data_IF_181028155033
#
_entry.id   IF_181028155033
#
_cell.length_a   1.000
_cell.length_b   1.000
_cell.length_c   1.000
_cell.angle_alpha   90.00
_cell.angle_beta   90.00
_cell.angle_gamma   90.00
#
_symmetry.space_group_name_H-M   'P 1'
#
loop_
_entity.id
_entity.type
_entity.pdbx_description
1 polymer ?
#
# COMPACT_ATOMS: atom_id res chain seq x y z
N UNK A 1 71.85 39.99 -9.58
CA UNK A 1 73.94 39.42 -9.13
C UNK A 1 72.76 38.10 -8.57
N UNK A 2 72.88 36.83 -8.64
CA UNK A 2 74.18 35.63 -8.84
C UNK A 2 73.77 34.80 -9.56
N UNK A 3 74.27 34.24 -10.88
CA UNK A 3 74.33 33.24 -11.64
C UNK A 3 74.77 31.87 -10.82
N UNK A 4 74.11 30.90 -11.18
CA UNK A 4 74.77 29.46 -10.99
C UNK A 4 73.85 27.92 -11.80
N UNK A 5 73.82 28.15 -13.21
CA UNK A 5 75.54 26.85 -13.79
C UNK A 5 74.51 25.38 -13.18
N UNK A 6 74.03 24.89 -14.63
CA UNK A 6 74.03 23.91 -14.65
C UNK A 6 74.63 22.57 -14.23
N UNK A 7 74.26 21.10 -13.66
CA UNK A 7 75.00 20.31 -14.47
C UNK A 7 73.87 19.27 -14.89
N UNK A 8 74.60 18.45 -16.02
CA UNK A 8 73.88 17.43 -16.66
C UNK A 8 74.31 16.72 -16.22
N UNK A 9 73.18 15.27 -15.83
CA UNK A 9 73.95 14.10 -15.83
C UNK A 9 73.09 13.09 -16.49
N UNK A 10 73.52 12.67 -17.50
CA UNK A 10 73.08 11.78 -18.67
C UNK A 10 72.86 10.12 -17.40
N UNK A 11 71.81 9.35 -17.64
CA UNK A 11 71.63 7.83 -17.28
C UNK A 11 70.93 7.41 -18.08
N UNK A 12 71.16 6.26 -18.53
CA UNK A 12 71.21 5.46 -19.64
C UNK A 12 69.60 4.47 -19.19
N UNK A 13 68.95 4.06 -20.58
CA UNK A 13 67.61 3.61 -20.83
C UNK A 13 67.61 1.86 -20.12
N UNK A 14 66.32 1.35 -19.56
CA UNK A 14 66.38 0.63 -18.94
C UNK A 14 64.93 -0.08 -19.70
N UNK A 15 64.29 -0.15 -20.71
CA UNK A 15 63.19 -0.20 -20.68
C UNK A 15 62.73 -2.39 -20.47
N UNK A 16 61.85 -2.18 -19.26
CA UNK A 16 61.51 -3.27 -18.92
C UNK A 16 60.02 -3.63 -19.08
N UNK A 17 59.77 -4.57 -20.56
CA UNK A 17 58.55 -4.93 -20.72
C UNK A 17 58.01 -5.29 -20.19
N UNK A 18 57.23 -4.96 -18.74
CA UNK A 18 56.32 -5.78 -17.74
C UNK A 18 55.00 -5.96 -18.50
N UNK A 19 54.88 -6.96 -19.22
CA UNK A 19 53.65 -7.57 -19.73
C UNK A 19 52.63 -7.66 -18.58
N UNK A 20 52.11 -7.06 -18.08
CA UNK A 20 51.12 -6.65 -17.68
C UNK A 20 49.47 -8.04 -17.90
N UNK A 21 49.62 -9.06 -17.62
CA UNK A 21 48.86 -10.23 -17.83
C UNK A 21 47.20 -9.43 -16.76
N UNK A 22 46.42 -8.63 -18.16
CA UNK A 22 45.14 -8.27 -17.76
C UNK A 22 44.83 -9.78 -17.69
N UNK A 23 44.45 -9.74 -16.13
CA UNK A 23 43.52 -10.97 -15.61
C UNK A 23 41.78 -10.12 -16.17
N UNK A 24 41.04 -10.82 -16.95
CA UNK A 24 40.31 -10.64 -17.71
C UNK A 24 39.11 -11.19 -16.10
N UNK A 25 39.03 -9.95 -15.86
CA UNK A 25 37.80 -10.26 -14.23
C UNK A 25 36.96 -11.49 -15.69
N UNK A 26 36.88 -12.69 -14.87
CA UNK A 26 35.63 -13.44 -14.85
C UNK A 26 34.47 -13.02 -14.78
N UNK A 27 33.51 -12.52 -15.63
CA UNK A 27 32.18 -12.13 -15.31
C UNK A 27 31.46 -12.91 -15.30
N UNK A 28 31.87 -14.08 -14.58
CA UNK A 28 30.42 -15.17 -14.14
C UNK A 28 30.58 -15.41 -12.77
N UNK A 29 31.30 -14.25 -12.07
CA UNK A 29 30.58 -14.69 -10.79
C UNK A 29 29.17 -14.48 -10.54
N UNK A 30 28.45 -14.94 -10.25
CA UNK A 30 27.28 -14.82 -9.43
C UNK A 30 26.92 -13.65 -8.97
N UNK A 31 26.08 -12.39 -9.45
CA UNK A 31 25.61 -11.60 -9.21
C UNK A 31 25.11 -11.63 -7.36
N UNK A 32 25.58 -10.88 -6.60
CA UNK A 32 24.91 -11.24 -5.40
C UNK A 32 23.58 -10.47 -5.17
N UNK A 33 22.62 -10.89 -4.51
CA UNK A 33 21.04 -10.93 -4.41
C UNK A 33 21.34 -9.61 -4.42
N UNK A 34 20.17 -9.20 -5.43
CA UNK A 34 20.04 -7.38 -5.63
C UNK A 34 19.12 -6.72 -4.22
N UNK A 35 19.30 -5.35 -3.90
CA UNK A 35 19.01 -4.69 -3.17
C UNK A 35 17.71 -4.11 -3.21
N UNK A 36 16.67 -4.48 -2.35
CA UNK A 36 15.23 -3.50 -2.89
C UNK A 36 15.03 -3.08 -1.49
N UNK A 37 14.21 -2.00 -1.58
CA UNK A 37 14.47 -1.10 -0.17
C UNK A 37 12.78 -1.31 -0.31
N UNK A 38 12.02 -1.68 0.49
CA UNK A 38 10.06 -1.70 0.10
C UNK A 38 10.03 -0.85 1.63
N UNK A 39 8.96 0.35 0.87
CA UNK A 39 8.02 1.70 1.62
C UNK A 39 6.95 0.97 2.43
N UNK A 40 7.01 1.03 3.89
CA UNK A 40 5.24 0.69 4.61
C UNK A 40 5.14 2.19 5.93
N UNK A 41 4.13 2.33 6.00
CA UNK A 41 3.37 3.05 7.37
C UNK A 41 3.60 1.98 8.48
N UNK A 42 2.91 1.12 8.18
CA UNK A 42 2.08 0.11 9.60
C UNK A 42 0.97 0.29 9.97
N UNK A 43 0.17 -0.27 8.68
CA UNK A 43 -1.35 -0.59 8.52
C UNK A 43 -1.49 -2.29 8.08
N UNK A 44 -2.71 -2.78 8.66
CA UNK A 44 -3.06 -3.93 8.16
C UNK A 44 -3.32 -4.25 6.69
N UNK A 45 -3.42 -3.31 6.02
CA UNK A 45 -3.52 -3.43 4.54
C UNK A 45 -1.88 -4.07 4.42
N UNK A 46 -0.94 -3.77 4.62
CA UNK A 46 -0.03 -3.84 4.31
C UNK A 46 0.85 -5.04 4.85
N UNK A 47 0.24 -5.98 5.09
CA UNK A 47 0.08 -7.36 6.04
C UNK A 47 1.41 -8.22 4.87
N UNK A 48 1.31 -7.91 3.10
CA UNK A 48 1.65 -8.68 2.42
C UNK A 48 3.69 -8.59 2.51
N UNK A 49 3.53 -7.16 2.76
CA UNK A 49 5.21 -6.62 3.04
C UNK A 49 5.73 -7.29 4.14
N UNK A 50 5.14 -7.39 5.09
CA UNK A 50 5.69 -7.68 6.14
C UNK A 50 6.12 -9.26 6.33
N UNK A 51 4.65 -10.34 5.82
CA UNK A 51 4.67 -11.67 5.49
C UNK A 51 5.62 -11.81 4.34
N UNK A 52 6.42 -11.20 3.21
CA UNK A 52 6.56 -11.05 2.37
C UNK A 52 8.10 -11.32 2.70
N UNK A 53 8.65 -10.36 4.01
CA UNK A 53 10.11 -10.48 4.43
C UNK A 53 9.92 -11.62 5.52
N UNK A 54 9.16 -11.79 6.48
CA UNK A 54 9.01 -12.82 7.35
C UNK A 54 9.05 -14.63 7.18
N UNK A 55 8.33 -14.59 5.73
CA UNK A 55 8.16 -15.93 5.01
C UNK A 55 9.30 -16.23 4.00
N UNK A 56 10.07 -15.19 4.12
CA UNK A 56 10.99 -15.31 2.86
C UNK A 56 11.14 -15.14 1.62
N UNK A 57 9.89 -14.61 1.44
CA UNK A 57 9.18 -15.08 -0.25
C UNK A 57 10.15 -14.17 -0.98
N UNK A 58 10.80 -12.84 -0.26
CA UNK A 58 12.41 -11.72 -1.00
C UNK A 58 13.30 -12.75 -1.55
N UNK A 59 13.28 -13.43 -0.70
CA UNK A 59 14.94 -14.36 -0.50
C UNK A 59 14.74 -15.28 -1.62
N UNK A 60 13.66 -16.03 -1.56
CA UNK A 60 13.09 -16.87 -2.76
C UNK A 60 13.21 -17.09 -4.39
N UNK A 61 12.94 -15.11 -4.59
CA UNK A 61 13.29 -14.59 -5.64
C UNK A 61 14.51 -13.91 -5.55
N UNK A 62 15.78 -13.94 -4.68
CA UNK A 62 16.99 -13.71 -4.67
C UNK A 62 17.17 -11.89 -4.63
N UNK A 63 15.82 -11.75 -3.59
CA UNK A 63 16.10 -10.03 -3.12
C UNK A 63 16.71 -10.48 -1.95
N UNK A 64 17.88 -9.30 -1.72
CA UNK A 64 18.17 -8.78 -0.24
C UNK A 64 17.37 -7.33 0.06
N UNK A 65 16.34 -7.73 0.85
CA UNK A 65 15.35 -6.80 0.96
C UNK A 65 15.70 -6.07 2.80
N UNK A 66 14.80 -4.93 2.43
CA UNK A 66 15.16 -3.71 3.51
C UNK A 66 13.85 -2.86 3.62
N UNK A 67 13.18 -2.92 4.89
CA UNK A 67 12.09 -1.95 4.69
C UNK A 67 12.43 -0.53 5.45
N UNK A 68 11.77 0.33 4.55
CA UNK A 68 11.65 1.64 5.18
C UNK A 68 10.25 2.38 5.79
N UNK A 69 10.27 2.51 6.90
CA UNK A 69 9.52 2.97 7.63
C UNK A 69 8.98 4.45 7.29
N UNK A 70 7.63 5.04 6.85
CA UNK A 70 7.58 6.53 6.29
C UNK A 70 6.12 6.91 7.15
N UNK A 71 6.16 8.11 7.01
CA UNK A 71 4.55 8.65 7.68
C UNK A 71 3.64 8.91 6.11
N UNK A 72 2.69 8.95 6.83
CA UNK A 72 1.47 9.62 5.59
C UNK A 72 1.82 10.71 4.73
N UNK A 73 2.80 11.53 6.11
CA UNK A 73 2.76 12.89 5.12
C UNK A 73 3.51 13.06 3.54
N UNK A 74 4.82 11.98 4.28
CA UNK A 74 5.95 12.23 3.18
C UNK A 74 5.96 10.69 2.37
N UNK A 75 5.01 10.21 2.51
CA UNK A 75 5.19 8.92 1.50
C UNK A 75 5.45 8.76 0.27
N UNK A 76 4.37 9.30 -0.47
CA UNK A 76 4.84 9.45 -1.84
C UNK A 76 6.42 10.65 -2.47
N UNK A 77 6.87 11.70 -1.71
CA UNK A 77 7.85 12.48 -1.80
C UNK A 77 9.04 11.35 -1.51
N UNK A 78 9.24 10.30 -0.73
CA UNK A 78 10.34 9.64 -0.42
C UNK A 78 10.23 8.28 -1.60
N UNK A 79 9.26 7.74 -1.82
CA UNK A 79 9.36 7.42 -3.14
C UNK A 79 10.01 7.93 -4.45
N UNK A 80 9.22 9.04 -4.41
CA UNK A 80 9.62 9.75 -6.11
C UNK A 80 11.48 10.52 -5.56
N UNK A 81 11.69 10.49 -4.64
CA UNK A 81 13.29 10.87 -4.65
C UNK A 81 13.98 9.69 -4.38
N UNK A 82 13.83 8.54 -4.62
CA UNK A 82 14.16 7.07 -3.96
C UNK A 82 14.83 6.89 -2.85
N UNK A 83 13.85 6.84 -1.67
CA UNK A 83 14.59 7.02 -0.34
C UNK A 83 13.91 5.54 -0.28
N UNK A 84 12.78 4.78 -1.06
CA UNK A 84 12.76 3.04 -0.97
C UNK A 84 12.39 3.17 -2.57
N UNK A 85 12.32 1.77 -2.85
CA UNK A 85 12.37 1.58 -4.30
C UNK A 85 11.09 0.86 -4.65
N UNK A 86 10.24 0.20 -4.07
CA UNK A 86 8.66 -0.63 -4.42
C UNK A 86 7.93 -0.36 -3.18
N UNK A 87 6.84 -0.75 -3.11
CA UNK A 87 6.08 -0.77 -2.16
C UNK A 87 4.24 -1.45 -2.48
N UNK A 88 3.53 -1.52 -1.97
CA UNK A 88 2.05 -1.10 -2.19
C UNK A 88 1.28 0.15 -1.86
N UNK A 89 0.05 -0.01 -2.14
CA UNK A 89 -0.70 1.51 -2.10
C UNK A 89 -1.77 1.74 -2.84
N UNK A 90 -2.54 2.70 -2.25
CA UNK A 90 -3.78 3.11 -2.88
C UNK A 90 -3.67 3.70 -4.21
N UNK A 91 -4.47 2.99 -5.04
CA UNK A 91 -4.51 2.93 -6.75
C UNK A 91 -4.75 4.86 -6.79
N UNK A 92 -5.79 5.54 -6.14
CA UNK A 92 -5.99 6.46 -6.65
C UNK A 92 -5.21 7.60 -6.16
N UNK A 93 -4.53 7.47 -4.86
CA UNK A 93 -3.66 8.32 -4.19
C UNK A 93 -2.41 8.78 -5.16
N UNK A 94 -1.60 7.81 -6.02
CA UNK A 94 -0.84 8.15 -6.90
C UNK A 94 -1.43 8.92 -8.19
N UNK A 95 -2.56 8.74 -8.33
CA UNK A 95 -3.05 9.13 -9.97
C UNK A 95 -2.64 10.23 -10.70
N UNK A 96 -3.08 11.25 -9.08
CA UNK A 96 -3.01 12.57 -9.66
C UNK A 96 -1.45 13.15 -9.68
N UNK A 97 -0.61 12.41 -8.42
CA UNK A 97 1.14 12.40 -8.79
C UNK A 97 1.94 11.92 -10.44
N UNK A 98 1.06 11.23 -10.76
CA UNK A 98 0.97 10.67 -12.09
C UNK A 98 1.12 11.58 -13.35
N UNK A 99 -0.03 11.70 -13.13
CA UNK A 99 -0.69 13.04 -14.43
C UNK A 99 0.59 14.12 -13.95
N UNK A 100 0.77 14.28 -13.06
CA UNK A 100 1.72 15.97 -12.67
C UNK A 100 3.04 15.38 -12.92
N UNK A 101 3.20 14.19 -13.41
CA UNK A 101 5.06 13.57 -14.02
C UNK A 101 5.53 12.84 -12.95
N UNK A 102 4.91 12.41 -11.78
CA UNK A 102 5.56 11.09 -10.57
C UNK A 102 6.20 9.96 -11.89
N UNK A 103 7.57 9.80 -11.70
CA UNK A 103 7.54 8.29 -12.56
C UNK A 103 7.03 7.51 -11.26
N UNK A 104 6.46 6.87 -11.39
CA UNK A 104 5.80 6.25 -10.78
C UNK A 104 4.80 4.71 -11.63
N UNK A 105 5.63 3.86 -10.96
CA UNK A 105 4.72 2.58 -11.86
C UNK A 105 4.06 1.45 -11.21
N UNK A 106 2.37 1.10 -11.29
CA UNK A 106 1.88 -0.69 -10.73
C UNK A 106 2.49 -1.55 -12.01
N UNK A 107 2.22 -2.45 -10.92
CA UNK A 107 2.96 -3.69 -11.49
C UNK A 107 1.43 -4.71 -10.87
N UNK A 108 0.56 -4.75 -10.12
CA UNK A 108 -0.34 -6.16 -10.08
C UNK A 108 -0.93 -5.74 -8.62
N UNK A 109 -2.26 -5.75 -8.73
CA UNK A 109 -3.40 -5.69 -7.62
C UNK A 109 -2.86 -6.54 -5.87
N UNK A 110 -3.07 -6.08 -5.04
CA UNK A 110 -3.12 -6.52 -3.74
C UNK A 110 -4.28 -6.93 -3.24
N UNK A 111 -5.01 -6.39 -2.89
CA UNK A 111 -6.07 -6.31 -1.78
C UNK A 111 -7.53 -5.29 -2.69
N UNK A 112 -8.32 -5.43 -1.84
CA UNK A 112 -9.84 -4.95 -1.95
C UNK A 112 -10.27 -4.48 -0.76
N UNK A 113 -11.09 -3.35 -0.27
CA UNK A 113 -11.58 -2.81 0.97
C UNK A 113 -10.11 -2.27 1.48
N UNK A 114 -10.68 -1.31 2.01
CA UNK A 114 -9.62 -0.70 3.94
C UNK A 114 -10.42 0.38 3.75
N UNK A 115 -11.09 1.40 3.11
CA UNK A 115 -11.32 2.40 3.48
C UNK A 115 -12.88 3.05 3.95
N UNK A 116 -12.98 3.62 4.90
CA UNK A 116 -14.14 4.07 5.80
C UNK A 116 -14.49 5.82 5.53
N UNK A 117 -15.86 5.96 5.32
CA UNK A 117 -16.32 6.88 5.81
C UNK A 117 -17.33 6.98 7.24
N UNK A 118 -17.11 7.53 8.68
CA UNK A 118 -17.71 6.39 9.57
C UNK A 118 -18.32 7.56 10.15
N UNK A 119 -19.90 8.00 10.49
CA UNK A 119 -20.68 8.98 11.35
C UNK A 119 -20.26 8.72 12.93
N UNK A 120 -20.38 10.21 13.45
CA UNK A 120 -20.49 9.74 15.14
C UNK A 120 -21.85 8.55 15.55
N UNK A 121 -21.95 7.91 16.57
CA UNK A 121 -23.16 7.63 16.99
C UNK A 121 -23.74 8.66 17.78
N UNK A 122 -23.46 9.60 18.65
CA UNK A 122 -23.94 10.63 19.01
C UNK A 122 -24.66 11.77 18.32
N UNK A 123 -24.22 12.07 16.76
CA UNK A 123 -25.45 12.67 15.92
C UNK A 123 -26.49 11.96 14.81
N UNK A 124 -27.14 12.38 14.39
CA UNK A 124 -28.36 11.59 13.10
C UNK A 124 -27.68 11.74 12.07
N UNK A 125 -26.16 11.07 11.43
CA UNK A 125 -25.34 11.11 10.31
C UNK A 125 -25.95 9.41 9.82
N UNK A 126 -26.58 9.03 9.02
CA UNK A 126 -27.23 7.70 8.40
C UNK A 126 -26.82 7.63 7.06
N UNK A 127 -26.56 8.48 6.68
CA UNK A 127 -26.03 8.52 4.75
C UNK A 127 -25.28 9.47 4.72
N UNK A 128 -24.32 9.71 3.29
CA UNK A 128 -23.67 10.42 2.96
C UNK A 128 -24.29 11.58 2.90
N UNK A 129 -25.71 12.11 2.20
CA UNK A 129 -26.43 12.84 2.62
C UNK A 129 -26.55 13.83 3.53
N UNK A 130 -26.17 12.87 4.74
CA UNK A 130 -26.93 14.00 6.22
C UNK A 130 -25.07 14.37 6.41
N UNK A 131 -23.88 14.26 5.69
CA UNK A 131 -22.58 14.98 5.51
C UNK A 131 -22.20 16.59 5.59
N UNK A 132 -23.36 16.63 4.56
CA UNK A 132 -23.40 18.22 4.23
C UNK A 132 -23.63 19.28 5.33
N UNK A 133 -22.61 20.03 4.80
CA UNK A 133 -22.48 20.95 6.29
C UNK A 133 -21.75 20.70 7.48
N UNK A 134 -21.28 19.17 7.65
CA UNK A 134 -20.38 18.70 8.84
C UNK A 134 -19.29 19.02 8.62
N UNK A 135 -18.31 18.54 9.83
CA UNK A 135 -17.11 18.83 10.10
C UNK A 135 -16.16 16.66 9.46
N UNK A 136 -15.35 16.49 8.76
CA UNK A 136 -14.94 15.38 9.17
C UNK A 136 -13.67 15.58 9.12
N UNK A 137 -13.12 14.45 10.40
CA UNK A 137 -12.01 14.27 10.26
C UNK A 137 -10.91 13.71 9.59
N UNK A 138 -9.66 13.72 8.83
CA UNK A 138 -8.88 12.82 8.70
C UNK A 138 -7.35 12.92 8.93
N UNK A 139 -6.74 11.76 8.52
CA UNK A 139 -5.56 11.67 9.17
C UNK A 139 -4.43 12.51 8.07
N UNK A 140 -4.57 13.35 6.92
CA UNK A 140 -4.29 14.34 5.78
C UNK A 140 -5.24 14.17 5.09
N UNK A 141 -4.97 16.01 4.31
CA UNK A 141 -5.36 16.49 3.20
C UNK A 141 -4.31 15.68 1.48
N UNK A 142 -5.54 14.95 1.04
CA UNK A 142 -5.13 14.43 -0.27
C UNK A 142 -4.54 12.97 0.26
N UNK A 143 -4.61 12.58 1.05
CA UNK A 143 -4.56 11.14 2.34
C UNK A 143 -5.77 10.28 1.65
N UNK A 144 -4.95 8.42 1.31
CA UNK A 144 -6.17 7.99 0.86
C UNK A 144 -7.93 8.07 1.55
N UNK A 145 -7.74 7.62 2.90
CA UNK A 145 -9.27 8.33 3.21
C UNK A 145 -9.99 9.49 2.50
N UNK A 146 -9.11 10.77 3.08
CA UNK A 146 -9.52 11.50 2.04
C UNK A 146 -9.89 11.54 0.92
N UNK A 147 -9.25 10.88 -0.14
CA UNK A 147 -9.46 10.85 -1.26
C UNK A 147 -10.98 9.63 -1.67
N UNK A 148 -10.89 8.90 -0.78
CA UNK A 148 -12.05 7.96 -0.76
C UNK A 148 -13.15 8.75 -0.46
N UNK A 149 -13.39 9.71 1.12
CA UNK A 149 -14.15 10.48 1.05
C UNK A 149 -14.86 11.20 0.23
N UNK A 150 -14.30 11.71 -0.72
CA UNK A 150 -14.13 12.83 -1.47
C UNK A 150 -14.85 12.26 -2.55
N UNK A 151 -14.46 11.17 -3.02
CA UNK A 151 -15.44 10.55 -4.14
C UNK A 151 -16.44 10.14 -4.01
N UNK A 152 -16.93 9.10 -2.57
CA UNK A 152 -18.14 8.97 -2.29
C UNK A 152 -19.32 9.66 -2.20
N UNK A 153 -18.46 11.31 -1.47
CA UNK A 153 -19.28 12.19 -1.61
C UNK A 153 -20.20 12.72 -2.66
N UNK A 154 -18.69 13.05 -3.49
CA UNK A 154 -19.48 13.57 -4.99
C UNK A 154 -20.29 12.95 -5.53
N UNK A 155 -20.17 11.18 -5.77
CA UNK A 155 -21.38 9.95 -5.83
C UNK A 155 -22.29 10.47 -5.20
N UNK A 156 -22.73 11.11 -4.39
CA UNK A 156 -23.94 11.04 -3.54
C UNK A 156 -24.13 12.49 -3.67
N UNK A 157 -23.64 13.79 -4.95
CA UNK A 157 -24.27 15.02 -5.24
C UNK A 157 -23.76 15.84 -4.04
N UNK A 158 -22.98 15.53 -2.76
CA UNK A 158 -22.17 16.45 -2.19
C UNK A 158 -20.90 16.87 -2.30
N UNK A 159 -21.36 18.31 -2.30
CA UNK A 159 -19.75 19.19 -2.90
C UNK A 159 -18.57 18.96 -1.92
N UNK A 160 -17.66 17.87 -1.86
CA UNK A 160 -16.54 17.85 -0.33
C UNK A 160 -15.46 18.93 -0.38
N UNK A 161 -15.42 20.26 -1.36
CA UNK A 161 -14.92 21.62 -1.66
C UNK A 161 -15.83 22.55 -1.02
N UNK A 162 -16.35 22.39 -0.85
CA UNK A 162 -17.60 23.76 -0.66
C UNK A 162 -18.73 23.02 0.93
N UNK A 163 -19.05 21.85 1.17
CA UNK A 163 -20.21 21.08 1.78
C UNK A 163 -19.67 20.82 3.15
N UNK A 164 -18.42 20.42 3.35
CA UNK A 164 -17.64 19.80 4.04
C UNK A 164 -16.36 20.71 4.81
N UNK A 165 -16.37 20.61 5.58
CA UNK A 165 -15.09 21.02 6.95
C UNK A 165 -14.30 19.92 7.11
N UNK A 166 -13.26 19.86 6.68
CA UNK A 166 -11.92 19.08 6.27
C UNK A 166 -11.39 19.49 7.58
N UNK A 167 -11.00 18.46 8.36
CA UNK A 167 -9.66 18.65 10.26
C UNK A 167 -9.37 18.15 9.71
N UNK A 168 -7.39 17.49 9.86
CA UNK A 168 -6.80 17.15 9.94
C UNK A 168 -6.52 17.31 11.17
N UNK A 169 -6.00 15.28 11.80
CA UNK A 169 -5.31 14.69 12.94
C UNK A 169 -4.67 13.55 12.39
N UNK A 170 -3.70 13.68 13.61
CA UNK A 170 -3.21 12.11 13.66
C UNK A 170 -3.91 10.81 13.59
N UNK A 171 -4.10 9.98 12.85
CA UNK A 171 -4.97 9.06 12.92
C UNK A 171 -5.39 8.00 13.87
N UNK A 172 -4.56 8.12 14.65
CA UNK A 172 -4.73 7.17 16.21
C UNK A 172 -5.81 8.25 17.22
N UNK A 173 -5.46 9.53 16.69
CA UNK A 173 -6.37 10.44 17.58
C UNK A 173 -7.57 11.36 17.21
N UNK A 174 -8.04 10.37 15.67
CA UNK A 174 -9.82 10.65 15.53
C UNK A 174 -10.93 10.15 16.14
N UNK A 175 -10.62 8.97 16.71
CA UNK A 175 -11.71 8.88 17.86
C UNK A 175 -11.55 9.32 19.26
N UNK A 176 -10.75 9.88 19.64
CA UNK A 176 -10.86 11.40 20.19
C UNK A 176 -11.47 12.32 20.08
N UNK A 177 -11.11 13.16 18.68
CA UNK A 177 -11.87 14.11 18.19
C UNK A 177 -13.48 14.26 18.15
N UNK A 178 -13.79 12.40 17.79
CA UNK A 178 -15.37 12.65 17.72
C UNK A 178 -15.99 12.55 19.10
N UNK A 179 -15.30 11.62 20.22
CA UNK A 179 -15.37 12.17 21.65
C UNK A 179 -15.62 13.62 22.16
N UNK A 180 -14.53 14.31 21.44
CA UNK A 180 -14.76 15.62 21.98
C UNK A 180 -16.00 16.88 21.51
N UNK A 181 -16.24 16.48 19.93
CA UNK A 181 -17.48 16.63 19.25
C UNK A 181 -16.55 17.54 18.16
N UNK A 182 -15.25 17.32 18.12
CA UNK A 182 -14.86 17.99 17.11
C UNK A 182 -14.64 18.19 15.89
N UNK A 183 -15.50 16.85 15.53
CA UNK A 183 -15.65 16.13 14.39
C UNK A 183 -17.17 15.60 14.48
N UNK A 184 -17.85 15.53 13.19
CA UNK A 184 -19.05 14.71 13.04
C UNK A 184 -18.98 13.48 12.55
N UNK A 185 -17.75 13.47 11.64
CA UNK A 185 -17.68 12.56 11.09
C UNK A 185 -16.33 12.06 10.94
N UNK A 186 -15.64 10.78 10.59
CA UNK A 186 -14.01 10.78 10.04
C UNK A 186 -14.18 9.62 8.78
N UNK A 187 -12.89 9.97 7.83
CA UNK A 187 -12.77 9.17 7.17
C UNK A 187 -10.89 8.17 7.33
N UNK A 188 -11.11 7.45 7.42
CA UNK A 188 -9.86 6.42 7.75
C UNK A 188 -9.90 5.00 7.18
N UNK A 189 -8.60 4.15 7.65
CA UNK A 189 -8.61 2.95 7.43
C UNK A 189 -8.31 2.03 8.44
N UNK A 190 -8.26 0.86 7.71
CA UNK A 190 -7.49 -0.25 8.94
C UNK A 190 -6.45 0.02 9.72
N UNK A 191 -6.25 -0.43 10.97
CA UNK A 191 -7.50 -0.73 12.10
C UNK A 191 -7.78 0.37 12.64
N UNK A 192 -8.20 1.52 12.39
CA UNK A 192 -8.64 2.35 13.09
C UNK A 192 -9.80 2.26 12.87
N UNK A 193 -10.78 2.62 11.34
CA UNK A 193 -11.71 2.08 11.27
C UNK A 193 -12.76 1.03 12.30
N UNK A 194 -12.05 -0.38 12.19
CA UNK A 194 -12.46 -1.66 12.95
C UNK A 194 -13.02 -1.18 14.33
N UNK A 195 -11.76 -0.64 14.90
CA UNK A 195 -11.84 0.09 16.45
C UNK A 195 -12.39 0.97 16.80
N UNK A 196 -13.12 1.79 16.43
CA UNK A 196 -13.90 2.98 16.24
C UNK A 196 -14.79 2.33 16.53
N UNK A 197 -15.57 1.25 15.26
CA UNK A 197 -16.94 0.63 15.14
C UNK A 197 -17.17 -0.53 16.66
N UNK A 198 -15.63 -1.37 17.10
CA UNK A 198 -16.10 -2.23 18.08
C UNK A 198 -15.92 -1.27 19.16
N UNK A 199 -16.00 0.10 19.64
CA UNK A 199 -16.09 0.53 20.33
C UNK A 199 -17.04 1.37 20.34
N UNK A 200 -18.42 0.70 19.94
CA UNK A 200 -19.10 1.84 19.48
C UNK A 200 -19.60 3.07 19.26
N UNK A 201 -18.36 3.69 18.75
CA UNK A 201 -18.30 5.23 18.30
C UNK A 201 -18.53 5.76 17.37
N UNK A 202 -18.76 5.14 16.03
CA UNK A 202 -19.37 5.67 15.39
C UNK A 202 -20.10 4.48 14.34
N UNK A 203 -20.93 4.84 12.90
CA UNK A 203 -21.34 3.75 12.21
C UNK A 203 -21.36 4.20 10.78
N UNK A 204 -20.98 2.86 10.06
CA UNK A 204 -20.34 3.36 8.32
C UNK A 204 -21.43 3.51 7.71
N UNK A 205 -21.07 4.87 7.38
CA UNK A 205 -21.82 5.52 6.24
C UNK A 205 -21.24 5.14 4.35
N UNK A 206 -20.37 5.08 4.54
CA UNK A 206 -19.35 4.15 3.51
C UNK A 206 -18.46 3.50 3.73
N UNK A 207 -18.42 2.15 3.17
CA UNK A 207 -17.24 0.93 3.03
C UNK A 207 -17.02 0.68 2.33
N UNK A 208 -15.77 0.50 2.10
CA UNK A 208 -15.11 0.22 0.37
C UNK A 208 -15.02 -1.41 0.80
N UNK A 209 -14.95 -2.01 1.71
CA UNK A 209 -15.04 -3.52 1.91
C UNK A 209 -16.84 -4.17 1.46
N UNK A 210 -17.81 -3.68 1.55
CA UNK A 210 -18.91 -4.09 1.06
C UNK A 210 -19.76 -3.08 0.21
N UNK A 211 -20.06 -1.93 0.09
CA UNK A 211 -20.53 -1.06 -0.83
C UNK A 211 -19.73 -1.01 -2.43
N UNK A 212 -21.10 -0.93 -3.03
CA UNK A 212 -21.47 -1.43 -4.46
C UNK A 212 -21.00 0.39 -4.80
N UNK A 213 -19.96 0.54 -5.87
CA UNK A 213 -19.00 -0.09 -6.94
C UNK A 213 -17.72 -0.74 -6.01
N UNK A 214 -17.36 -0.06 -5.12
CA UNK A 214 -15.85 -0.47 -4.25
C UNK A 214 -15.37 -1.55 -3.85
N UNK A 215 -16.24 -2.48 -3.49
CA UNK A 215 -16.18 -3.45 -3.33
C UNK A 215 -15.54 -4.56 -3.43
N UNK A 216 -15.61 -4.39 -5.34
CA UNK A 216 -14.73 -5.01 -6.63
C UNK A 216 -13.94 -4.24 -6.70
N UNK A 217 -13.21 -3.39 -6.45
CA UNK A 217 -12.13 -2.33 -7.11
C UNK A 217 -11.20 -2.70 -6.09
N UNK A 218 -9.65 -2.60 -6.83
CA UNK A 218 -8.65 -2.64 -5.85
C UNK A 218 -8.31 -1.51 -5.24
N UNK A 219 -8.04 -1.61 -3.87
CA UNK A 219 -8.19 -0.15 -3.31
C UNK A 219 -6.27 0.31 -3.12
N UNK A 220 -5.98 -1.17 -3.10
CA UNK A 220 -4.13 -1.34 -3.14
C UNK A 220 -3.28 -2.03 -4.24
N UNK A 221 -2.29 -1.55 -4.77
CA UNK A 221 -1.78 -2.30 -5.91
C UNK A 221 0.05 -1.98 -5.70
N UNK A 222 0.68 -3.14 -6.10
CA UNK A 222 2.17 -2.97 -6.03
C UNK A 222 2.53 -1.51 -6.92
N UNK A 223 3.31 -0.88 -6.22
CA UNK A 223 3.85 0.25 -6.93
C UNK A 223 5.60 0.56 -6.43
N UNK A 224 6.22 1.01 -8.11
CA UNK A 224 7.62 0.81 -8.33
C UNK A 224 8.13 2.20 -8.90
N UNK A 225 8.95 2.79 -7.85
CA UNK A 225 9.93 3.64 -8.60
C UNK A 225 10.74 3.66 -9.98
N UNK A 226 10.33 4.18 -10.82
CA UNK A 226 10.42 4.33 -12.15
C UNK A 226 11.44 4.24 -13.13
N UNK A 227 12.37 5.24 -12.22
CA UNK A 227 14.26 4.92 -11.87
C UNK A 227 14.85 3.49 -11.82
N UNK A 228 14.02 2.90 -10.41
CA UNK A 228 14.61 1.16 -10.17
C UNK A 228 14.19 0.46 -11.22
N UNK A 229 12.78 0.55 -11.01
CA UNK A 229 12.30 -0.31 -12.85
C UNK A 229 13.07 -0.04 -14.01
N UNK A 230 13.66 1.27 -14.54
CA UNK A 230 14.27 1.29 -15.61
C UNK A 230 15.50 0.67 -15.35
N UNK A 231 16.73 0.58 -13.92
CA UNK A 231 18.24 0.16 -13.99
C UNK A 231 17.72 -1.11 -13.40
N UNK A 232 16.39 -1.61 -12.35
CA UNK A 232 16.69 -3.27 -12.08
C UNK A 232 14.92 -3.59 -12.87
N UNK A 233 15.08 -4.15 -13.70
CA UNK A 233 13.65 -4.37 -14.24
C UNK A 233 13.42 -6.20 -13.53
N UNK A 234 14.60 -6.82 -14.03
CA UNK A 234 14.12 -8.04 -13.11
C UNK A 234 14.22 -7.95 -11.74
N UNK A 235 14.56 -7.28 -11.10
CA UNK A 235 14.75 -7.29 -9.95
C UNK A 235 12.92 -6.87 -9.50
N UNK A 236 12.56 -5.80 -9.79
CA UNK A 236 11.19 -5.61 -9.77
C UNK A 236 10.40 -6.13 -10.20
N UNK A 237 10.64 -7.17 -11.35
CA UNK A 237 9.48 -8.39 -11.53
C UNK A 237 9.79 -9.33 -9.86
N UNK A 238 11.03 -9.69 -10.11
CA UNK A 238 11.05 -10.32 -8.76
C UNK A 238 10.21 -9.98 -7.27
N UNK A 239 10.71 -8.89 -6.78
CA UNK A 239 10.11 -8.29 -5.38
C UNK A 239 8.85 -8.33 -5.99
N UNK A 240 8.15 -7.70 -6.85
CA UNK A 240 6.50 -7.83 -7.42
C UNK A 240 6.20 -9.52 -7.29
N UNK A 241 6.99 -10.80 -7.69
CA UNK A 241 6.13 -11.83 -7.35
C UNK A 241 6.27 -12.40 -5.57
N UNK A 242 6.69 -11.30 -4.96
CA UNK A 242 7.21 -11.63 -3.75
C UNK A 242 5.69 -11.12 -3.02
N UNK A 243 5.83 -10.31 -3.42
CA UNK A 243 4.37 -9.43 -3.13
C UNK A 243 2.95 -10.12 -2.95
N UNK A 244 2.65 -10.19 -4.42
CA UNK A 244 1.69 -10.94 -4.80
C UNK A 244 1.66 -12.37 -4.17
N UNK A 245 2.65 -12.94 -4.31
CA UNK A 245 2.47 -14.72 -3.55
C UNK A 245 2.13 -14.15 -2.11
N UNK A 246 2.97 -13.40 -1.37
CA UNK A 246 2.43 -12.67 0.24
C UNK A 246 1.17 -12.41 0.19
N UNK A 247 0.52 -11.74 -0.73
CA UNK A 247 -0.95 -11.19 -0.64
C UNK A 247 -1.93 -12.76 -0.50
N UNK A 248 -1.68 -13.53 -1.72
CA UNK A 248 -2.14 -15.06 -1.65
C UNK A 248 -2.60 -15.43 -0.37
N UNK A 249 -0.79 -15.43 0.27
CA UNK A 249 -0.80 -16.32 1.58
C UNK A 249 -1.54 -15.68 2.82
N UNK A 250 -1.53 -14.32 2.36
CA UNK A 250 -2.33 -13.51 3.89
C UNK A 250 -3.80 -13.93 3.68
N UNK A 251 -4.60 -14.18 2.35
CA UNK A 251 -5.88 -14.11 1.93
C UNK A 251 -6.00 -15.66 2.52
N UNK A 252 -5.19 -16.85 2.43
CA UNK A 252 -5.33 -17.92 2.82
C UNK A 252 -5.18 -18.52 4.81
N UNK A 253 -3.93 -17.26 5.21
CA UNK A 253 -4.08 -17.56 6.30
C UNK A 253 -3.85 -16.23 7.29
N UNK A 254 -5.14 -15.29 7.09
CA UNK A 254 -5.34 -13.98 8.06
C UNK A 254 -5.20 -13.60 9.33
N UNK A 255 -5.57 -14.80 9.95
CA UNK A 255 -5.23 -14.83 11.60
C UNK A 255 -3.85 -14.69 12.04
N UNK A 256 -3.20 -15.78 11.31
CA UNK A 256 -1.80 -15.97 11.14
C UNK A 256 -0.40 -14.46 10.90
N UNK A 257 -1.13 -13.92 9.37
CA UNK A 257 -0.79 -12.30 9.19
C UNK A 257 -1.04 -11.40 10.15
N UNK A 258 -2.02 -11.27 10.68
CA UNK A 258 -2.60 -10.78 11.64
C UNK A 258 -1.48 -10.73 13.16
N UNK A 259 -1.13 -12.12 13.37
CA UNK A 259 -0.13 -12.05 14.87
C UNK A 259 1.25 -11.67 14.06
N UNK A 260 1.52 -11.96 13.15
CA UNK A 260 2.83 -11.69 12.69
C UNK A 260 2.94 -10.36 12.76
N UNK A 261 2.14 -9.58 12.06
CA UNK A 261 2.77 -8.47 11.82
C UNK A 261 2.48 -7.77 13.17
N UNK A 262 2.28 -7.68 14.23
CA UNK A 262 1.60 -7.00 15.72
C UNK A 262 3.13 -7.47 16.10
N UNK A 263 3.32 -8.96 16.46
CA UNK A 263 4.25 -9.69 17.32
C UNK A 263 6.02 -8.88 16.39
N UNK A 264 6.07 -8.86 15.61
CA UNK A 264 7.13 -7.96 14.91
C UNK A 264 7.34 -6.88 15.00
N UNK A 265 6.11 -6.11 15.30
CA UNK A 265 6.07 -4.99 15.34
C UNK A 265 6.13 -3.47 14.62
N UNK A 266 5.60 -4.45 13.52
CA UNK A 266 5.71 -3.92 12.18
C UNK A 266 4.14 -2.83 12.27
N UNK A 267 2.98 -3.11 13.17
CA UNK A 267 2.24 -2.06 13.21
C UNK A 267 1.41 -2.09 14.60
N UNK A 268 1.49 -0.87 15.09
CA UNK A 268 0.63 -0.49 16.65
C UNK A 268 -0.84 -0.59 16.93
N UNK A 269 -1.25 -2.65 17.15
CA UNK A 269 -2.09 -2.93 17.63
C UNK A 269 -2.24 -4.16 18.41
N UNK A 270 -3.77 -4.70 19.02
CA UNK A 270 -3.13 -6.46 18.95
C UNK A 270 -3.59 -6.73 18.18
N UNK A 271 -3.20 -8.27 18.86
CA UNK A 271 -3.36 -9.41 17.54
C UNK A 271 -4.89 -9.69 17.42
N UNK A 272 -5.44 -9.70 18.33
CA UNK A 272 -7.02 -9.46 18.15
C UNK A 272 -7.80 -8.41 17.05
N UNK A 273 -7.35 -6.87 17.53
CA UNK A 273 -7.68 -6.42 17.06
C UNK A 273 -7.22 -6.13 15.20
N UNK A 274 -5.74 -6.41 15.31
CA UNK A 274 -5.87 -6.68 13.62
C UNK A 274 -6.18 -7.52 12.78
N UNK A 275 -6.21 -8.84 13.86
CA UNK A 275 -7.05 -9.84 13.22
C UNK A 275 -8.63 -9.23 12.68
N UNK A 276 -9.11 -8.82 13.47
CA UNK A 276 -10.86 -8.45 12.72
C UNK A 276 -10.74 -7.18 11.87
N UNK A 277 -9.57 -6.39 11.46
CA UNK A 277 -9.60 -5.63 10.82
C UNK A 277 -8.80 -6.09 9.00
N UNK A 278 -8.18 -7.24 9.54
CA UNK A 278 -7.16 -8.10 8.21
C UNK A 278 -8.63 -8.71 7.70
N UNK A 279 -9.90 -9.23 8.59
CA UNK A 279 -11.24 -9.89 8.01
C UNK A 279 -11.78 -8.88 7.24
N UNK A 280 -11.92 -7.40 7.35
CA UNK A 280 -12.45 -6.52 6.08
C UNK A 280 -11.75 -6.71 4.81
N UNK A 281 -10.48 -6.92 4.74
CA UNK A 281 -9.61 -7.09 3.54
C UNK A 281 -9.72 -8.19 3.03
N UNK A 282 -9.74 -8.31 1.35
CA UNK A 282 -9.85 -9.42 0.57
C UNK A 282 -8.43 -9.40 -0.63
N UNK A 283 -7.27 -10.22 -0.01
CA UNK A 283 -6.46 -10.59 -0.48
C UNK A 283 -6.21 -11.36 -1.81
N UNK A 284 -6.89 -10.50 -3.09
CA UNK A 284 -6.90 -11.14 -4.03
C UNK A 284 -6.09 -10.51 -5.44
N UNK A 285 -5.10 -10.76 -5.24
CA UNK A 285 -3.66 -10.70 -6.69
C UNK A 285 -4.06 -11.02 -7.52
N UNK A 286 -4.01 -9.91 -8.46
CA UNK A 286 -4.01 -10.13 -9.69
C UNK A 286 -3.43 -8.89 -10.44
N UNK A 287 -2.77 -8.85 -11.89
CA UNK A 287 -2.20 -8.37 -13.00
C UNK A 287 -3.51 -7.22 -13.62
N UNK A 288 -4.23 -8.15 -13.95
CA UNK A 288 -5.15 -7.96 -14.88
C UNK A 288 -5.87 -6.82 -14.08
N UNK A 289 -6.53 -6.97 -13.02
CA UNK A 289 -7.33 -6.13 -12.09
C UNK A 289 -6.99 -5.03 -11.65
N UNK A 290 -5.56 -5.01 -11.28
CA UNK A 290 -4.75 -3.90 -11.23
C UNK A 290 -4.83 -2.76 -12.53
N UNK A 291 -4.84 -3.77 -13.33
CA UNK A 291 -4.59 -2.21 -14.55
C UNK A 291 -6.07 -1.68 -14.92
N UNK A 292 -7.26 -2.81 -14.61
CA UNK A 292 -8.51 -2.70 -14.70
C UNK A 292 -8.79 -1.64 -13.50
N UNK A 293 -8.45 -1.55 -12.43
CA UNK A 293 -8.79 -0.66 -11.42
C UNK A 293 -7.47 0.67 -11.67
N UNK A 294 -6.59 0.66 -12.14
CA UNK A 294 -5.89 2.00 -12.63
C UNK A 294 -7.04 2.83 -13.93
N UNK A 295 -7.47 1.89 -14.47
CA UNK A 295 -8.39 2.59 -15.74
C UNK A 295 -9.42 2.88 -15.55
N UNK A 296 -10.13 2.22 -14.39
CA UNK A 296 -11.39 2.45 -13.96
C UNK A 296 -11.74 3.96 -13.13
N UNK A 297 -10.27 4.02 -11.60
CA UNK A 297 -9.79 5.04 -11.42
C UNK A 297 -9.65 6.32 -11.58
N UNK A 298 -8.83 6.33 -12.54
CA UNK A 298 -8.29 7.60 -13.69
C UNK A 298 -9.74 8.21 -14.26
N UNK A 299 -10.98 7.14 -14.64
CA UNK A 299 -11.91 7.98 -15.03
C UNK A 299 -12.66 8.65 -14.42
N UNK A 300 -12.91 7.67 -12.79
CA UNK A 300 -13.67 8.23 -11.90
C UNK A 300 -13.32 9.50 -11.69
N UNK A 301 -12.10 9.26 -10.81
CA UNK A 301 -11.00 11.07 -10.40
C UNK A 301 -11.02 11.69 -11.78
N UNK A 302 -11.20 11.85 -13.03
CA UNK A 302 -11.53 12.74 -13.39
C UNK A 302 -12.72 13.13 -13.79
N UNK A 303 -14.15 12.58 -13.38
CA UNK A 303 -15.44 13.12 -13.46
C UNK A 303 -15.69 13.66 -12.43
N UNK A 304 -15.09 13.21 -10.98
CA UNK A 304 -15.03 13.83 -9.53
C UNK A 304 -14.14 15.38 -9.86
N UNK A 305 -13.76 15.76 -10.53
CA UNK A 305 -12.76 16.81 -10.62
C UNK A 305 -11.09 16.66 -9.94
N UNK A 306 -10.74 15.39 -9.05
CA UNK A 306 -9.65 15.27 -8.78
C UNK A 306 -8.66 15.29 -9.77
N UNK A 307 -9.29 14.83 -11.15
CA UNK A 307 -7.99 15.18 -12.25
C UNK A 307 -8.10 15.98 -12.92
N UNK A 308 -7.08 16.94 -13.96
CA UNK A 308 -7.59 17.75 -14.43
C UNK A 308 -8.31 18.10 -15.44
N UNK A 309 -9.81 18.75 -15.97
CA UNK A 309 -10.29 18.23 -17.13
C UNK A 309 -10.03 18.06 -18.69
N UNK A 310 -8.35 18.39 -18.61
CA UNK A 310 -7.53 18.10 -20.16
C UNK A 310 -6.97 16.51 -19.69
N UNK A 311 -7.10 16.16 -18.80
CA UNK A 311 -6.14 14.85 -19.02
C UNK A 311 -6.86 13.98 -19.72
N UNK A 312 -6.19 13.23 -20.72
CA UNK A 312 -6.34 11.52 -21.40
C UNK A 312 -6.25 10.75 -20.42
N UNK A 313 -7.36 10.26 -19.88
CA UNK A 313 -7.58 9.06 -18.77
C UNK A 313 -6.82 7.78 -19.58
N UNK A 314 -7.46 7.71 -20.90
CA UNK A 314 -5.85 6.24 -21.23
C UNK A 314 -4.47 6.40 -21.33
N UNK A 315 -3.98 7.59 -21.75
CA UNK A 315 -2.95 7.87 -21.71
C UNK A 315 -2.52 7.96 -19.94
N UNK A 316 -3.12 8.54 -19.30
CA UNK A 316 -2.74 8.48 -17.91
C UNK A 316 -2.61 7.05 -17.45
N UNK A 317 -3.38 5.94 -17.48
CA UNK A 317 -3.96 4.90 -17.74
C UNK A 317 -2.23 4.28 -18.06
N UNK A 318 -2.09 4.23 -18.98
CA UNK A 318 -1.36 3.61 -19.58
C UNK A 318 0.14 3.69 -19.30
N UNK A 319 0.74 5.37 -18.58
CA UNK A 319 1.94 5.51 -18.17
C UNK A 319 1.80 5.38 -16.65
N UNK A 320 0.52 5.07 -15.77
CA UNK A 320 0.37 4.83 -14.38
C UNK A 320 0.98 3.18 -14.25
N UNK A 321 0.34 2.24 -15.33
CA UNK A 321 0.63 0.80 -15.09
C UNK A 321 1.59 0.44 -16.34
N UNK A 322 2.65 -1.20 -15.85
CA UNK A 322 3.49 -1.39 -16.41
C UNK A 322 3.47 -3.22 -15.96
N UNK A 323 3.42 -4.16 -17.53
CA UNK A 323 3.42 -5.51 -17.25
C UNK A 323 5.03 -5.90 -17.27
N UNK A 324 5.14 -6.69 -16.41
CA UNK A 324 6.70 -7.56 -16.03
C UNK A 324 6.70 -8.32 -16.38
N UNK A 325 7.78 -8.98 -16.84
CA UNK A 325 8.41 -10.24 -16.93
C UNK A 325 7.52 -11.51 -16.07
N UNK A 326 7.35 -12.63 -16.50
CA UNK A 326 6.89 -13.42 -15.26
C UNK A 326 6.10 -13.33 -14.47
N UNK A 327 5.39 -12.10 -14.52
CA UNK A 327 4.39 -11.60 -13.36
C UNK A 327 2.81 -11.48 -14.04
N UNK A 328 2.18 -12.49 -13.73
CA UNK A 328 1.02 -12.51 -14.56
C UNK A 328 0.10 -13.59 -13.81
N UNK A 329 -1.02 -13.21 -14.06
CA UNK A 329 -2.79 -14.04 -13.52
C UNK A 329 -2.35 -15.19 -13.90
N UNK A 330 -2.09 -16.33 -14.78
CA UNK A 330 -1.72 -17.54 -15.07
C UNK A 330 -0.74 -17.79 -13.90
N UNK A 331 0.49 -17.00 -13.79
CA UNK A 331 1.47 -17.35 -13.15
C UNK A 331 1.21 -17.30 -11.72
N UNK A 332 0.16 -16.44 -11.03
CA UNK A 332 -0.59 -16.66 -9.63
C UNK A 332 -1.33 -17.21 -9.60
N UNK A 333 -2.03 -17.73 -10.25
CA UNK A 333 -3.41 -18.90 -10.68
C UNK A 333 -2.49 -20.23 -10.35
N UNK A 334 -1.23 -20.48 -11.02
CA UNK A 334 -0.73 -21.95 -10.48
C UNK A 334 0.29 -21.82 -9.16
N UNK A 335 0.10 -20.27 -8.28
CA UNK A 335 0.89 -20.74 -7.33
C UNK A 335 0.34 -21.63 -6.32
N UNK A 336 0.80 -22.32 -5.14
CA UNK A 336 -0.17 -22.53 -4.00
C UNK A 336 0.60 -21.98 -3.10
N UNK A 337 0.04 -21.80 -1.76
CA UNK A 337 0.48 -21.41 -0.34
C UNK A 337 0.17 -21.95 0.43
N UNK A 338 0.99 -22.36 1.38
CA UNK A 338 0.76 -23.07 3.04
C UNK A 338 -0.42 -22.59 3.85
N UNK A 339 -1.23 -23.41 3.92
CA UNK A 339 -2.34 -23.15 5.13
C UNK A 339 -1.79 -23.65 6.49
N UNK A 340 -1.89 -22.28 7.72
CA UNK A 340 -1.05 -22.75 8.81
C UNK A 340 -2.13 -23.41 9.64
N UNK A 341 -2.01 -23.89 10.73
CA UNK A 341 -2.92 -24.33 11.41
C UNK A 341 -3.31 -23.10 12.27
N UNK A 342 -4.74 -22.77 12.75
CA UNK A 342 -5.31 -21.66 13.24
C UNK A 342 -5.34 -20.38 12.51
N UNK A 343 -4.53 -19.63 11.21
CA UNK A 343 -4.29 -19.27 10.65
C UNK A 343 -5.49 -18.35 9.81
N UNK A 344 -6.75 -19.52 9.80
CA UNK A 344 -8.11 -18.76 9.33
C UNK A 344 -8.80 -17.94 10.49
N UNK A 345 -9.53 -16.96 9.38
CA UNK A 345 -10.44 -16.63 10.16
C UNK A 345 -11.79 -16.20 9.32
N UNK A 346 -13.25 -16.00 9.44
CA UNK A 346 -14.47 -15.55 9.00
C UNK A 346 -13.88 -14.50 8.43
N UNK A 347 -14.04 -13.95 7.00
CA UNK A 347 -14.60 -13.19 6.07
C UNK A 347 -15.43 -12.76 6.30
N UNK A 348 -15.68 -11.14 6.88
CA UNK A 348 -16.86 -10.66 6.63
C UNK A 348 -17.57 -10.54 5.21
N UNK A 349 -17.31 -10.55 4.25
CA UNK A 349 -17.87 -10.16 3.09
C UNK A 349 -18.17 -11.29 2.47
N UNK A 350 -17.75 -13.13 2.89
CA UNK A 350 -18.09 -14.41 2.95
C UNK A 350 -19.38 -14.48 3.91
N UNK A 351 -19.54 -13.58 4.94
CA UNK A 351 -20.68 -13.94 5.91
C UNK A 351 -22.06 -13.73 5.25
N UNK A 352 -22.68 -14.64 5.01
CA UNK A 352 -24.17 -14.59 5.51
C UNK A 352 -25.20 -13.58 5.81
N UNK A 353 -24.61 -13.24 6.86
CA UNK A 353 -25.22 -12.04 7.91
C UNK A 353 -24.54 -10.75 8.16
N UNK A 354 -23.83 -10.58 7.13
CA UNK A 354 -23.19 -9.05 7.41
C UNK A 354 -23.93 -8.34 7.85
N UNK A 355 -23.97 -7.61 8.49
CA UNK A 355 -24.73 -6.33 9.09
C UNK A 355 -23.82 -5.36 9.14
N UNK A 356 -23.86 -4.32 8.12
CA UNK A 356 -22.54 -2.91 8.11
C UNK A 356 -22.72 -2.19 9.11
N UNK A 357 -23.13 -2.25 10.34
CA UNK A 357 -23.14 -1.78 11.65
C UNK A 357 -23.12 -2.15 12.84
N UNK A 358 -23.05 -3.59 12.58
CA UNK A 358 -23.16 -4.44 14.22
C UNK A 358 -21.86 -4.09 14.50
N UNK A 359 -21.32 -4.06 16.13
CA UNK A 359 -20.23 -4.38 16.72
C UNK A 359 -19.22 -5.39 16.35
N UNK A 360 -18.31 -5.55 15.92
CA UNK A 360 -17.42 -6.98 15.70
C UNK A 360 -17.50 -7.99 17.02
N UNK A 361 -17.85 -7.72 17.74
CA UNK A 361 -17.80 -8.63 18.95
C UNK A 361 -19.02 -10.05 18.34
N UNK A 362 -19.80 -9.62 17.66
CA UNK A 362 -21.16 -10.81 17.00
C UNK A 362 -20.24 -11.82 16.15
N UNK A 363 -19.20 -10.86 15.46
CA UNK A 363 -18.41 -12.20 14.52
C UNK A 363 -17.19 -12.54 15.55
N UNK A 364 -17.23 -12.08 16.43
CA UNK A 364 -15.09 -12.45 17.42
C UNK A 364 -16.03 -13.74 18.36
N UNK A 365 -17.35 -13.48 18.65
CA UNK A 365 -17.43 -15.62 18.91
C UNK A 365 -17.55 -16.53 18.64
N UNK A 366 -17.35 -16.44 17.06
CA UNK A 366 -17.11 -17.54 15.70
C UNK A 366 -15.39 -17.22 15.64
N UNK A 367 -14.78 -16.10 16.01
CA UNK A 367 -13.41 -16.63 15.45
C UNK A 367 -12.46 -16.59 17.11
N UNK A 368 -13.17 -16.91 17.89
CA UNK A 368 -12.71 -17.81 19.09
C UNK A 368 -11.78 -18.98 18.59
N UNK A 369 -10.50 -19.19 18.49
CA UNK A 369 -9.83 -20.01 18.67
C UNK A 369 -10.15 -20.64 19.81
N UNK A 370 -10.64 -22.01 19.59
CA UNK A 370 -10.37 -23.09 20.68
C UNK A 370 -9.16 -22.91 21.50
N UNK A 371 -9.82 -22.96 23.25
CA UNK A 371 -8.76 -22.56 24.35
C UNK A 371 -7.94 -24.05 23.86
N UNK A 372 -6.54 -23.92 23.90
CA UNK A 372 -5.83 -25.38 24.09
C UNK A 372 -6.17 -25.78 25.51
N UNK A 373 -6.84 -27.10 25.82
CA UNK A 373 -7.07 -27.80 26.73
C UNK A 373 -5.72 -28.37 26.89
#
# INVERSE_FOLDING_TARGET
MLNFTKLIATAAAGFLLVSGCKKSADSNAPAGPVKVRVGYIGLTCEAPIFTAVEKGFFKEEGIDVSLVKCEWANYKDVLALGGYDITHHLVMYFLKPIEQGLDVKFTGGIHRGCLRVQASTKGNINSIKDLRGKRIGVPGMGTPPFIFANRVLGANGVDPGKEITWIVFPAGELGLALDKGEVDAVADSEPIGSMLLAQGKVRNVADQAVDVPYKDEYCCAVLVNGKFLAKEPKATAAATRALLKAAKWVEANPAAAAKLSVEKKYLGSTVEQNAIAISHLRYVPSVSGAELAVKLASAEMKTAGMLSPTTDVADLAKRAFVHLDGVTDAWLESLSVDKVAGGQIPKIWTAREYVRNQPMEVFCSACLLPTPQ
#
